data_IF_059780585582
#
_entry.id   IF_059780585582
#
_cell.length_a   1.000
_cell.length_b   1.000
_cell.length_c   1.000
_cell.angle_alpha   90.00
_cell.angle_beta   90.00
_cell.angle_gamma   90.00
#
_symmetry.space_group_name_H-M   'P 1'
#
loop_
_entity.id
_entity.type
_entity.pdbx_description
1 polymer ?
#
# COMPACT_ATOMS: atom_id res chain seq x y z
N UNK A 1 -1.43 -5.14 -10.94
CA UNK A 1 -0.30 -4.44 -10.49
C UNK A 1 -0.42 -3.05 -9.86
N UNK A 2 -1.02 -2.37 -11.06
CA UNK A 2 -1.33 -0.76 -10.75
C UNK A 2 -2.60 -0.73 -9.61
N UNK A 3 -2.38 -0.33 -8.45
CA UNK A 3 -2.23 0.70 -7.45
C UNK A 3 -1.66 0.38 -5.93
N UNK A 4 -0.86 -0.65 -6.01
CA UNK A 4 -0.93 -1.16 -4.31
C UNK A 4 0.13 0.11 -3.61
N UNK A 5 0.95 0.93 -4.28
CA UNK A 5 2.11 1.72 -3.51
C UNK A 5 1.29 3.18 -3.12
N UNK A 6 0.03 3.88 -3.64
CA UNK A 6 0.04 4.87 -3.36
C UNK A 6 -0.29 5.57 -2.29
N UNK A 7 -0.63 4.66 -1.09
CA UNK A 7 -1.63 4.99 -0.04
C UNK A 7 -0.80 5.19 1.07
N UNK A 8 0.69 5.01 1.27
CA UNK A 8 1.64 5.50 2.66
C UNK A 8 1.97 7.09 2.43
N UNK A 9 2.27 7.50 1.02
CA UNK A 9 1.93 9.03 1.08
C UNK A 9 1.30 9.93 0.77
N UNK A 10 -0.03 9.50 0.70
CA UNK A 10 -1.15 10.70 1.19
C UNK A 10 -1.60 10.86 2.54
N UNK A 11 -1.38 9.69 3.52
CA UNK A 11 -1.78 9.92 5.31
C UNK A 11 -0.60 11.55 5.61
N UNK A 12 0.68 11.48 5.31
CA UNK A 12 1.27 12.11 6.16
C UNK A 12 1.24 13.07 6.06
N UNK A 13 0.25 13.86 5.44
CA UNK A 13 0.13 15.58 5.49
C UNK A 13 -1.30 16.39 5.98
N UNK A 14 -1.83 15.91 6.91
CA UNK A 14 -3.24 15.95 7.34
C UNK A 14 -3.07 16.71 8.96
N UNK A 15 -2.44 17.58 9.47
CA UNK A 15 -2.69 17.79 10.98
C UNK A 15 -4.15 18.04 10.96
N UNK A 16 -4.78 18.27 12.12
CA UNK A 16 -5.96 19.03 12.60
C UNK A 16 -7.32 18.69 12.43
N UNK A 17 -8.10 17.89 13.51
CA UNK A 17 -9.80 18.06 13.82
C UNK A 17 -9.59 18.36 15.06
N UNK A 18 -10.26 19.49 15.69
CA UNK A 18 -10.88 19.77 16.85
C UNK A 18 -12.23 19.47 17.27
N UNK A 19 -12.64 19.21 18.21
CA UNK A 19 -13.46 18.35 19.13
C UNK A 19 -14.89 19.80 19.50
N UNK A 20 -16.11 19.54 18.79
CA UNK A 20 -16.60 20.63 18.98
C UNK A 20 -18.15 19.33 19.88
N UNK A 21 -18.47 19.96 21.33
CA UNK A 21 -19.16 18.69 21.95
C UNK A 21 -20.91 19.98 21.75
N UNK A 22 -21.70 19.84 22.19
CA UNK A 22 -23.11 19.97 22.63
C UNK A 22 -23.81 20.07 21.01
N UNK A 23 -25.54 19.50 21.01
CA UNK A 23 -26.24 20.01 22.03
C UNK A 23 -27.84 18.81 21.35
N UNK A 24 -28.69 18.47 22.14
CA UNK A 24 -29.52 17.65 21.64
C UNK A 24 -30.66 17.23 20.40
N UNK A 25 -31.62 16.65 20.11
CA UNK A 25 -31.86 15.92 18.80
C UNK A 25 -33.46 16.62 19.56
N UNK A 26 -34.33 17.35 17.76
CA UNK A 26 -35.52 17.39 17.66
C UNK A 26 -36.45 16.33 17.21
N UNK A 27 -37.55 16.45 17.55
CA UNK A 27 -39.03 15.47 17.47
C UNK A 27 -38.56 15.52 16.05
N UNK A 28 -39.40 14.10 15.65
CA UNK A 28 -39.72 13.52 14.46
C UNK A 28 -40.82 13.83 13.33
N UNK A 29 -40.83 14.46 12.52
CA UNK A 29 -41.85 14.08 11.24
C UNK A 29 -41.70 13.32 9.89
N UNK A 30 -42.53 12.59 9.77
CA UNK A 30 -41.97 11.68 8.79
C UNK A 30 -42.31 12.02 7.04
N UNK A 31 -41.93 12.01 6.23
CA UNK A 31 -41.44 12.11 4.90
C UNK A 31 -40.35 13.04 4.52
N UNK A 32 -39.55 12.41 3.69
CA UNK A 32 -38.49 13.13 2.87
C UNK A 32 -37.70 11.81 2.52
N UNK A 33 -37.60 11.25 1.24
CA UNK A 33 -36.58 10.59 1.25
C UNK A 33 -34.79 10.51 1.49
N UNK A 34 -35.03 9.03 2.30
CA UNK A 34 -33.64 8.74 3.07
C UNK A 34 -32.24 9.26 2.06
N UNK A 35 -31.95 10.39 2.45
CA UNK A 35 -31.08 11.50 1.93
C UNK A 35 -29.56 10.82 3.16
N UNK A 36 -28.84 10.67 2.29
CA UNK A 36 -27.04 9.49 2.93
C UNK A 36 -26.85 9.98 4.45
N UNK A 37 -26.96 9.70 5.28
CA UNK A 37 -26.57 10.27 6.62
C UNK A 37 -25.26 10.57 6.86
N UNK A 38 -24.53 11.15 6.59
CA UNK A 38 -23.18 11.48 7.27
C UNK A 38 -22.82 10.55 8.70
N UNK A 39 -22.64 10.03 9.12
CA UNK A 39 -22.53 9.85 10.71
C UNK A 39 -21.00 10.08 10.63
N UNK A 40 -20.80 10.98 11.47
CA UNK A 40 -18.95 10.77 12.55
C UNK A 40 -18.64 9.89 12.45
N UNK A 41 -17.41 9.43 11.72
CA UNK A 41 -16.65 8.15 11.76
C UNK A 41 -15.58 8.43 12.24
N UNK A 42 -15.23 8.12 13.35
CA UNK A 42 -13.84 7.66 14.09
C UNK A 42 -12.99 6.55 12.96
N UNK A 43 -13.63 5.78 12.06
CA UNK A 43 -13.19 4.71 11.75
C UNK A 43 -12.69 4.87 10.00
N UNK A 44 -11.75 4.28 9.55
CA UNK A 44 -11.87 3.90 8.14
C UNK A 44 -11.86 3.04 7.30
N UNK A 45 -12.91 3.17 6.41
CA UNK A 45 -13.27 2.05 5.42
C UNK A 45 -12.87 1.68 4.87
N UNK A 46 -11.92 0.79 4.04
CA UNK A 46 -11.52 -0.12 3.06
C UNK A 46 -11.71 -0.72 2.32
N UNK A 47 -11.95 -0.81 1.22
CA UNK A 47 -12.44 -1.51 -0.15
C UNK A 47 -11.79 -2.36 -0.88
N UNK A 48 -11.59 -3.75 -0.73
CA UNK A 48 -11.14 -4.42 -0.95
C UNK A 48 -9.97 -5.40 -0.67
N UNK A 49 -9.90 -6.26 -0.07
CA UNK A 49 -9.13 -7.05 0.54
C UNK A 49 -7.86 -7.74 -0.11
N UNK A 50 -7.19 -7.03 -1.19
CA UNK A 50 -6.14 -7.41 -1.78
C UNK A 50 -4.88 -7.06 -0.53
N UNK A 51 -3.53 -7.29 -1.53
CA UNK A 51 -2.63 -6.58 -0.81
C UNK A 51 -2.72 -5.37 -0.35
N UNK A 52 -3.08 -4.25 -1.42
CA UNK A 52 -3.10 -2.48 -1.53
C UNK A 52 -3.89 -1.98 -0.08
N UNK A 53 -5.70 -3.18 -0.04
CA UNK A 53 -6.42 -2.80 0.86
C UNK A 53 -5.38 -3.40 2.53
N UNK A 54 -5.29 -4.93 2.27
CA UNK A 54 -4.60 -4.99 4.09
C UNK A 54 -3.36 -4.00 4.29
N UNK A 55 -2.50 -3.15 3.06
CA UNK A 55 -1.71 -2.67 3.42
C UNK A 55 -1.98 -1.26 4.67
N UNK A 56 -2.87 -0.94 3.59
CA UNK A 56 -3.95 0.17 3.81
C UNK A 56 -4.83 0.38 5.55
N UNK A 57 -5.30 -1.08 5.36
CA UNK A 57 -5.80 -1.03 6.56
C UNK A 57 -4.71 -1.39 7.84
N UNK A 58 -3.92 -1.96 7.68
CA UNK A 58 -2.27 -2.34 8.51
C UNK A 58 -1.83 -0.65 9.25
N UNK A 59 -1.88 0.11 7.98
CA UNK A 59 -1.14 1.18 7.81
C UNK A 59 -1.82 2.35 8.81
N UNK A 60 -3.51 2.31 8.94
CA UNK A 60 -4.20 2.59 9.74
C UNK A 60 -4.24 2.05 11.56
N UNK A 61 -4.60 0.90 11.52
CA UNK A 61 -4.03 0.46 12.61
C UNK A 61 -2.54 0.44 13.45
N UNK A 62 -1.66 1.06 12.96
CA UNK A 62 -0.03 0.85 13.18
C UNK A 62 -0.45 2.48 13.47
N UNK A 63 -0.71 3.35 13.07
CA UNK A 63 -1.54 5.04 13.37
C UNK A 63 -2.35 4.96 14.79
N UNK A 64 -2.97 4.28 15.37
CA UNK A 64 -3.61 4.09 16.36
C UNK A 64 -5.26 3.99 15.86
N UNK A 65 -5.41 4.18 14.52
CA UNK A 65 -6.64 4.67 13.80
C UNK A 65 -7.59 2.91 13.80
N UNK A 66 -8.83 2.93 13.43
CA UNK A 66 -9.68 1.91 13.38
C UNK A 66 -10.57 1.94 12.54
N UNK A 67 -10.22 0.45 11.49
CA UNK A 67 -10.08 0.30 10.33
C UNK A 67 -11.49 -0.70 9.98
N UNK A 68 -11.97 -0.69 8.87
CA UNK A 68 -12.73 -1.81 8.30
C UNK A 68 -12.38 -2.35 7.48
N UNK A 69 -12.44 -3.28 6.84
CA UNK A 69 -11.43 -3.72 5.40
C UNK A 69 -13.15 -4.82 4.97
N UNK A 70 -13.41 -4.43 3.95
CA UNK A 70 -14.90 -5.09 3.41
C UNK A 70 -14.10 -5.88 2.16
N UNK A 71 -13.86 -6.68 1.25
CA UNK A 71 -14.09 -7.18 0.47
C UNK A 71 -15.37 -8.11 -0.17
N UNK A 72 -15.18 -7.74 -1.57
CA UNK A 72 -16.54 -8.54 -2.05
C UNK A 72 -16.61 -10.24 -2.43
N UNK A 73 -15.55 -10.33 -2.11
CA UNK A 73 -15.35 -11.83 -2.26
C UNK A 73 -15.60 -12.73 -1.03
N UNK A 74 -15.74 -13.68 -1.23
CA UNK A 74 -15.76 -14.84 0.28
C UNK A 74 -14.40 -15.23 0.95
N UNK A 75 -13.71 -14.28 0.14
CA UNK A 75 -11.29 -14.58 0.83
C UNK A 75 -10.75 -13.71 0.00
N UNK A 76 -10.24 -12.64 1.27
CA UNK A 76 -9.11 -11.95 1.16
C UNK A 76 -8.22 -11.96 -0.30
N UNK A 77 -7.49 -11.85 -0.76
CA UNK A 77 -6.41 -11.54 -1.63
C UNK A 77 -6.49 -11.24 -3.12
N UNK A 78 -7.59 -11.29 -3.79
CA UNK A 78 -7.67 -10.97 -5.05
C UNK A 78 -6.36 -11.14 -5.84
N UNK A 79 -6.17 -10.84 -6.95
CA UNK A 79 -5.21 -11.35 -8.08
C UNK A 79 -3.74 -11.15 -6.96
N UNK A 80 -3.63 -10.48 -5.78
CA UNK A 80 -2.44 -10.53 -5.07
C UNK A 80 -1.90 -12.38 -4.93
N UNK A 81 -2.88 -12.76 -4.48
CA UNK A 81 -2.81 -14.27 -4.44
C UNK A 81 -1.72 -14.91 -5.27
N UNK A 82 -1.90 -14.75 -6.53
CA UNK A 82 -1.86 -15.28 -7.99
C UNK A 82 -0.24 -14.98 -8.25
N UNK A 83 0.39 -13.93 -7.49
CA UNK A 83 1.73 -13.23 -7.82
C UNK A 83 2.54 -14.10 -7.45
N UNK A 84 3.27 -14.99 -8.57
CA UNK A 84 4.24 -15.39 -8.19
C UNK A 84 5.71 -14.81 -8.31
N UNK A 85 5.95 -13.75 -9.27
CA UNK A 85 6.88 -13.37 -9.79
C UNK A 85 7.88 -12.88 -8.78
N UNK A 86 7.44 -12.52 -7.50
CA UNK A 86 8.04 -11.48 -6.56
C UNK A 86 7.69 -9.87 -6.38
N UNK A 87 8.08 -9.42 -5.40
CA UNK A 87 8.12 -7.66 -5.56
C UNK A 87 9.14 -7.06 -5.91
N UNK A 88 9.09 -6.03 -6.64
CA UNK A 88 10.49 -5.20 -6.85
C UNK A 88 10.47 -4.04 -5.87
N UNK A 89 12.35 -3.81 -5.76
CA UNK A 89 12.67 -3.04 -4.40
C UNK A 89 14.35 -2.65 -4.87
N UNK A 90 14.38 -1.58 -4.83
CA UNK A 90 15.59 -0.75 -5.07
C UNK A 90 16.62 -0.32 -4.07
N UNK A 91 17.43 -0.27 -3.66
CA UNK A 91 18.41 -0.25 -2.49
C UNK A 91 18.32 -0.83 -1.06
N UNK A 92 17.47 -1.75 -1.43
CA UNK A 92 17.43 -2.72 -0.07
C UNK A 92 18.58 -3.69 0.61
N UNK A 93 17.93 -3.40 1.82
CA UNK A 93 19.51 -4.66 2.69
C UNK A 93 19.74 -5.84 2.13
N UNK A 94 18.50 -6.47 1.41
CA UNK A 94 19.15 -8.19 0.45
C UNK A 94 19.79 -7.63 -0.02
N UNK A 95 19.46 -6.45 -1.65
CA UNK A 95 20.43 -6.25 -2.09
C UNK A 95 22.07 -5.72 -1.77
N UNK A 96 21.99 -4.92 -0.87
CA UNK A 96 23.61 -5.18 -0.21
C UNK A 96 24.38 -6.43 0.10
N UNK A 97 23.39 -7.31 1.10
CA UNK A 97 23.90 -8.13 1.48
C UNK A 97 24.63 -9.56 0.74
N UNK A 98 23.75 -9.40 -0.86
CA UNK A 98 24.42 -9.67 -1.94
C UNK A 98 25.25 -9.06 -3.00
N UNK A 99 25.55 -8.21 -2.39
CA UNK A 99 26.39 -7.05 -3.47
C UNK A 99 26.06 -6.32 -4.59
N UNK A 100 24.93 -6.25 -4.94
CA UNK A 100 23.69 -5.70 -6.08
C UNK A 100 24.09 -3.80 -5.76
N UNK A 101 24.80 -3.82 -6.75
CA UNK A 101 24.15 -2.32 -6.95
C UNK A 101 22.89 -1.81 -7.70
N UNK A 102 21.85 -1.26 -6.73
CA UNK A 102 20.90 -0.79 -7.69
C UNK A 102 20.59 0.88 -6.60
N UNK A 103 19.80 1.49 -7.77
CA UNK A 103 19.86 2.59 -7.06
C UNK A 103 18.28 3.04 -7.56
N UNK A 104 17.47 4.11 -6.37
CA UNK A 104 16.18 4.56 -7.30
C UNK A 104 16.00 5.15 -8.16
N UNK A 105 17.23 5.90 -8.53
CA UNK A 105 17.04 6.55 -9.97
C UNK A 105 17.16 5.64 -11.12
N UNK A 106 17.88 4.44 -10.88
CA UNK A 106 17.84 3.28 -12.12
C UNK A 106 16.85 2.54 -11.89
N UNK A 107 15.56 2.38 -11.15
CA UNK A 107 15.00 1.83 -11.06
C UNK A 107 13.50 2.83 -11.40
N UNK A 108 13.93 3.86 -11.26
CA UNK A 108 12.89 5.17 -11.49
C UNK A 108 13.03 5.06 -13.27
N UNK A 109 14.20 5.29 -14.14
CA UNK A 109 15.07 5.37 -15.30
C UNK A 109 14.14 4.01 -16.23
N UNK A 110 14.38 2.73 -15.29
CA UNK A 110 13.60 1.87 -15.92
C UNK A 110 11.94 1.23 -15.82
N UNK A 111 11.54 1.80 -15.33
CA UNK A 111 10.03 1.91 -14.92
C UNK A 111 9.28 3.06 -15.80
N UNK A 112 9.97 3.83 -16.01
CA UNK A 112 10.09 5.35 -17.19
C UNK A 112 9.76 4.87 -18.70
N UNK A 113 11.09 3.91 -19.03
CA UNK A 113 11.40 3.43 -20.21
C UNK A 113 10.21 2.09 -20.71
N UNK A 114 9.91 1.47 -19.27
CA UNK A 114 8.77 0.30 -19.41
C UNK A 114 7.29 0.74 -20.00
N UNK A 115 7.21 2.14 -20.23
CA UNK A 115 6.17 2.67 -20.38
C UNK A 115 5.09 3.20 -19.20
N UNK A 116 5.80 3.69 -17.89
CA UNK A 116 5.15 4.36 -17.26
C UNK A 116 5.07 5.78 -17.63
N UNK A 117 3.54 6.31 -17.44
CA UNK A 117 2.67 7.34 -17.97
C UNK A 117 2.79 8.87 -17.01
N UNK A 118 2.86 8.25 -15.64
CA UNK A 118 2.99 9.23 -14.59
C UNK A 118 3.88 9.59 -13.79
N UNK A 119 5.14 9.97 -14.22
CA UNK A 119 6.32 10.10 -13.42
C UNK A 119 6.41 10.11 -11.72
N UNK A 120 5.65 11.40 -11.67
CA UNK A 120 5.14 11.30 -9.83
C UNK A 120 4.56 10.58 -9.31
N UNK A 121 3.73 9.48 -9.71
CA UNK A 121 3.79 8.30 -9.05
C UNK A 121 5.03 7.13 -9.11
N UNK A 122 5.39 7.02 -10.28
CA UNK A 122 7.00 6.47 -10.33
C UNK A 122 7.59 6.74 -9.61
N UNK A 123 7.96 8.22 -8.87
CA UNK A 123 8.95 8.81 -7.97
C UNK A 123 8.41 8.28 -6.65
N UNK A 124 7.48 8.25 -6.36
CA UNK A 124 7.09 8.08 -4.99
C UNK A 124 6.97 5.92 -4.89
N UNK A 125 6.84 5.55 -6.09
CA UNK A 125 7.17 4.07 -6.30
C UNK A 125 8.56 3.59 -5.91
N UNK A 126 9.13 4.17 -6.63
CA UNK A 126 10.95 3.84 -6.92
C UNK A 126 11.29 4.28 -5.48
N UNK A 127 11.11 5.32 -4.89
CA UNK A 127 11.84 5.91 -3.70
C UNK A 127 11.51 5.05 -2.30
N UNK A 128 10.18 4.99 -2.56
CA UNK A 128 9.98 3.79 -0.83
C UNK A 128 9.99 2.04 -1.50
N UNK A 129 10.39 2.07 -2.77
CA UNK A 129 10.40 0.54 -2.76
C UNK A 129 11.10 -0.28 -1.68
N UNK A 130 12.59 0.39 -1.89
CA UNK A 130 13.08 -0.41 -0.13
C UNK A 130 12.99 -0.54 0.67
N UNK A 131 12.30 1.21 0.98
CA UNK A 131 11.77 0.93 2.40
C UNK A 131 10.74 -0.16 3.13
N UNK A 132 9.89 -0.49 1.81
CA UNK A 132 8.56 -1.51 1.79
C UNK A 132 8.56 -2.31 1.71
N UNK A 133 9.88 -3.01 1.21
CA UNK A 133 10.25 -4.74 1.00
C UNK A 133 11.01 -4.81 2.65
N UNK A 134 11.80 -4.00 3.22
CA UNK A 134 12.28 -3.97 4.39
C UNK A 134 11.38 -4.53 5.27
N UNK A 135 10.25 -3.56 5.55
CA UNK A 135 9.39 -3.20 6.06
C UNK A 135 8.53 -4.98 6.29
N UNK A 136 8.19 -5.29 5.26
CA UNK A 136 7.72 -6.65 4.99
C UNK A 136 8.17 -7.82 5.68
N UNK A 137 9.94 -7.43 5.32
CA UNK A 137 10.57 -8.66 6.09
C UNK A 137 10.46 -8.27 7.51
N UNK A 138 10.98 -7.26 8.02
CA UNK A 138 11.15 -6.54 9.49
C UNK A 138 9.61 -6.80 10.36
N UNK A 139 8.77 -6.48 9.45
CA UNK A 139 7.24 -7.18 10.36
C UNK A 139 6.27 -8.56 10.41
N UNK A 140 6.41 -8.78 8.92
CA UNK A 140 5.53 -10.11 8.59
C UNK A 140 6.56 -11.29 8.67
N UNK A 141 7.88 -11.46 8.60
CA UNK A 141 8.67 -12.32 8.59
C UNK A 141 8.98 -12.96 7.18
N UNK A 142 8.67 -12.04 6.23
CA UNK A 142 8.24 -12.67 4.85
C UNK A 142 9.76 -13.09 4.37
N UNK A 143 9.84 -14.44 3.98
CA UNK A 143 11.13 -14.46 2.84
C UNK A 143 11.18 -13.79 1.72
N UNK A 144 11.74 -12.70 1.34
CA UNK A 144 12.25 -11.80 0.30
C UNK A 144 13.80 -12.14 0.54
N UNK A 145 14.66 -13.20 0.65
CA UNK A 145 15.73 -13.49 0.25
C UNK A 145 16.40 -13.83 -1.20
N UNK A 146 15.48 -14.04 -1.75
CA UNK A 146 15.90 -14.26 -3.34
C UNK A 146 15.57 -13.20 -4.05
N UNK A 147 16.83 -12.67 -4.99
CA UNK A 147 16.75 -11.83 -5.97
C UNK A 147 17.04 -12.68 -7.58
N UNK A 148 15.72 -11.78 -8.03
CA UNK A 148 15.73 -12.54 -9.65
C UNK A 148 15.80 -11.08 -10.47
N UNK A 149 16.43 -10.68 -11.82
CA UNK A 149 16.35 -9.82 -12.69
C UNK A 149 14.96 -10.46 -13.59
N UNK A 150 14.11 -9.67 -13.45
CA UNK A 150 12.96 -9.76 -14.80
C UNK A 150 13.53 -8.76 -15.63
N UNK A 151 12.60 -8.94 -16.96
CA UNK A 151 12.89 -8.41 -18.22
C UNK A 151 12.70 -6.94 -18.13
N UNK A 152 13.63 -5.94 -18.84
CA UNK A 152 13.37 -4.45 -18.23
C UNK A 152 13.77 -3.86 -17.54
N UNK A 153 14.55 -4.41 -16.18
CA UNK A 153 15.17 -4.14 -15.28
C UNK A 153 16.78 -4.17 -15.46
N UNK A 154 17.74 -2.89 -15.28
CA UNK A 154 18.52 -2.92 -15.58
C UNK A 154 19.82 -4.07 -14.25
N UNK A 155 19.20 -3.76 -13.10
CA UNK A 155 19.92 -4.71 -11.78
C UNK A 155 18.87 -5.90 -11.38
N UNK A 156 19.35 -6.79 -10.70
CA UNK A 156 18.41 -7.41 -9.85
C UNK A 156 17.55 -6.98 -8.62
N UNK A 157 16.29 -6.60 -8.94
CA UNK A 157 15.54 -6.40 -7.81
C UNK A 157 14.32 -6.67 -7.56
N UNK A 158 14.05 -7.94 -8.14
CA UNK A 158 12.45 -8.53 -8.26
C UNK A 158 13.04 -9.60 -6.70
N UNK A 159 12.28 -9.50 -5.64
CA UNK A 159 12.42 -10.07 -4.45
C UNK A 159 11.24 -11.25 -3.98
N UNK A 160 11.80 -12.23 -4.13
CA UNK A 160 10.99 -13.41 -3.61
C UNK A 160 11.54 -14.41 -2.73
N UNK A 161 10.58 -15.03 -1.89
CA UNK A 161 10.92 -16.38 -1.04
C UNK A 161 11.47 -17.37 -1.81
N UNK A 162 11.90 -18.41 -0.90
CA UNK A 162 12.24 -19.68 -1.35
C UNK A 162 10.99 -20.33 -1.53
N UNK A 163 10.57 -21.67 -2.69
CA UNK A 163 9.64 -22.23 -2.68
C UNK A 163 9.20 -23.17 -1.68
N UNK A 164 8.40 -23.19 -1.09
CA UNK A 164 7.59 -23.73 -0.29
C UNK A 164 7.16 -25.12 -0.81
#
# INVERSE_FOLDING_TARGET
LKPFWLQRSAFALAPGARSITGHTPPSRRPGLGSMAMVHPANQAIVVGGGLAGMSAANQVVECGGKTLLVDKSSFCGGNSTKATSGINGAATKTQKDKGVDDSVELFTSDTLKGGAKRPEVVKVLCGNSGADVDWLVDKFDLDLSLLARLGGHSAPRTHRGKER
#
